data_IF_078004989469
#
_entry.id   IF_078004989469
#
_cell.length_a   1.000
_cell.length_b   1.000
_cell.length_c   1.000
_cell.angle_alpha   90.00
_cell.angle_beta   90.00
_cell.angle_gamma   90.00
#
_symmetry.space_group_name_H-M   'P 1'
#
loop_
_entity.id
_entity.type
_entity.pdbx_description
1 polymer ?
#
# COMPACT_ATOMS: atom_id res chain seq x y z
N UNK A 1 8.35 17.55 6.88
CA UNK A 1 9.79 16.75 6.75
C UNK A 1 10.87 17.65 7.31
N UNK A 2 11.73 16.69 7.30
CA UNK A 2 12.77 16.80 8.66
C UNK A 2 14.24 16.34 7.53
N UNK A 3 15.39 17.52 7.27
CA UNK A 3 16.58 16.59 6.61
C UNK A 3 17.79 17.18 7.62
N UNK A 4 18.40 16.60 7.45
CA UNK A 4 19.86 16.97 8.33
C UNK A 4 21.19 16.43 7.49
N UNK A 5 21.98 16.92 7.38
CA UNK A 5 23.45 16.62 6.75
C UNK A 5 24.50 16.27 8.06
N UNK A 6 25.59 15.39 7.52
CA UNK A 6 26.11 15.00 8.22
C UNK A 6 25.89 14.66 9.86
N UNK A 7 24.83 14.24 10.23
CA UNK A 7 24.03 13.39 11.09
C UNK A 7 25.15 12.85 12.40
N UNK A 8 25.71 12.74 13.12
CA UNK A 8 26.36 12.31 13.95
C UNK A 8 27.75 12.25 13.38
N UNK A 9 27.90 12.04 11.64
CA UNK A 9 29.22 12.01 11.48
C UNK A 9 29.66 12.08 9.86
N UNK A 10 30.59 12.47 9.43
CA UNK A 10 30.35 13.08 7.77
C UNK A 10 29.98 12.12 7.17
N UNK A 11 29.22 12.39 5.67
CA UNK A 11 28.92 11.84 4.88
C UNK A 11 27.34 10.97 5.39
N UNK A 12 26.62 11.08 6.47
CA UNK A 12 25.64 10.62 6.62
C UNK A 12 24.89 11.59 6.57
N UNK A 13 23.36 11.29 5.80
CA UNK A 13 22.24 11.99 5.79
C UNK A 13 21.37 11.94 5.83
N UNK A 14 20.33 12.19 6.78
CA UNK A 14 19.13 11.83 7.13
C UNK A 14 17.90 12.53 6.86
N UNK A 15 16.93 12.28 6.63
CA UNK A 15 15.59 12.58 5.99
C UNK A 15 14.12 11.64 6.58
N UNK A 16 13.54 12.67 7.55
CA UNK A 16 12.26 11.75 7.89
C UNK A 16 11.02 12.61 7.37
N UNK A 17 9.91 12.08 7.13
CA UNK A 17 8.79 12.70 6.67
C UNK A 17 7.64 12.13 7.09
N UNK A 18 6.67 12.95 8.10
CA UNK A 18 5.79 11.94 8.47
C UNK A 18 4.15 12.68 8.07
N UNK A 19 3.49 11.95 7.60
CA UNK A 19 2.13 12.62 6.72
C UNK A 19 0.70 12.12 7.86
N UNK A 20 0.28 12.45 8.32
CA UNK A 20 -1.00 12.10 8.63
C UNK A 20 -2.30 12.86 8.14
N UNK A 21 -3.46 12.00 7.77
CA UNK A 21 -4.38 11.73 7.08
C UNK A 21 -5.61 11.78 7.53
N UNK A 22 -7.13 12.22 7.79
CA UNK A 22 -7.83 12.20 8.94
C UNK A 22 -9.25 12.41 7.75
N UNK A 23 -10.03 11.41 7.25
CA UNK A 23 -11.01 11.61 6.70
C UNK A 23 -12.40 11.19 6.86
N UNK A 24 -13.45 12.04 6.57
CA UNK A 24 -14.75 11.68 7.06
C UNK A 24 -15.74 11.40 5.82
N UNK A 25 -15.93 10.53 4.83
CA UNK A 25 -17.03 10.47 3.81
C UNK A 25 -18.47 10.20 4.23
N UNK A 26 -19.30 10.80 3.97
CA UNK A 26 -20.75 10.46 4.10
C UNK A 26 -21.16 10.39 2.33
N UNK A 27 -22.04 9.15 2.67
CA UNK A 27 -22.49 8.87 1.74
C UNK A 27 -24.00 8.58 1.92
N UNK A 28 -24.93 10.08 0.88
CA UNK A 28 -26.33 9.78 1.16
C UNK A 28 -27.32 9.68 0.04
N UNK A 29 -28.02 8.89 0.08
CA UNK A 29 -28.67 8.38 -1.24
C UNK A 29 -30.27 8.06 -0.54
N UNK A 30 -31.10 9.65 -0.98
CA UNK A 30 -32.47 9.64 -0.43
C UNK A 30 -33.33 8.84 -2.07
N UNK A 31 -32.65 8.71 -2.77
CA UNK A 31 -33.45 8.02 -3.71
C UNK A 31 -34.26 6.71 -3.54
N UNK A 32 -35.85 6.87 -3.43
CA UNK A 32 -36.46 5.91 -3.58
C UNK A 32 -37.03 4.84 -4.42
N UNK A 33 -36.79 5.33 -5.55
CA UNK A 33 -37.24 4.70 -6.89
C UNK A 33 -35.62 4.57 -8.01
N UNK A 34 -34.92 3.54 -8.63
CA UNK A 34 -34.30 3.28 -10.02
C UNK A 34 -35.52 3.79 -11.27
N UNK A 35 -35.04 4.34 -12.58
CA UNK A 35 -35.31 4.63 -13.61
C UNK A 35 -34.58 3.82 -14.51
N UNK A 36 -35.21 3.11 -15.58
CA UNK A 36 -34.08 2.53 -16.52
C UNK A 36 -33.97 3.51 -17.90
N UNK A 37 -33.45 3.51 -18.65
CA UNK A 37 -33.14 4.34 -20.09
C UNK A 37 -33.92 5.12 -20.51
N UNK A 38 -35.06 4.46 -20.67
CA UNK A 38 -36.50 5.09 -20.89
C UNK A 38 -37.42 5.77 -19.80
N UNK A 39 -37.39 5.89 -18.91
CA UNK A 39 -37.72 6.53 -17.89
C UNK A 39 -38.40 5.68 -17.22
N UNK A 40 -39.15 4.03 -17.51
CA UNK A 40 -39.70 3.91 -16.52
C UNK A 40 -39.25 3.72 -14.97
N UNK A 41 -40.14 3.04 -14.00
CA UNK A 41 -39.77 2.93 -12.51
C UNK A 41 -39.35 1.66 -12.53
N UNK A 42 -38.53 1.01 -11.84
CA UNK A 42 -38.13 0.10 -12.02
C UNK A 42 -37.66 -0.57 -10.76
N UNK A 43 -38.24 -1.43 -9.94
CA UNK A 43 -37.73 -2.17 -8.43
C UNK A 43 -36.28 -2.17 -8.05
N UNK A 44 -35.77 -2.00 -7.33
CA UNK A 44 -34.71 -1.80 -6.29
C UNK A 44 -34.69 -3.26 -6.44
N UNK A 45 -34.18 -4.26 -7.18
CA UNK A 45 -34.05 -5.74 -6.34
C UNK A 45 -32.80 -6.42 -6.38
N UNK A 46 -31.43 -5.76 -6.81
CA UNK A 46 -30.01 -6.05 -6.79
C UNK A 46 -30.19 -6.28 -5.28
N UNK A 47 -29.23 -7.59 -4.39
CA UNK A 47 -29.00 -7.61 -3.55
C UNK A 47 -27.70 -6.61 -3.82
N UNK A 48 -27.64 -5.52 -2.30
CA UNK A 48 -26.77 -4.65 -2.24
C UNK A 48 -27.07 -2.97 -2.60
N UNK A 49 -28.15 -2.83 -3.33
CA UNK A 49 -28.99 -1.90 -3.85
C UNK A 49 -29.88 -1.68 -2.95
N UNK A 50 -29.68 -0.67 -1.73
CA UNK A 50 -30.22 0.02 -0.55
C UNK A 50 -31.59 1.15 -1.27
N UNK A 51 -32.41 1.20 -0.67
CA UNK A 51 -33.50 1.78 -1.08
C UNK A 51 -32.87 3.20 -0.71
N UNK A 52 -32.36 3.25 0.41
CA UNK A 52 -32.06 4.09 0.94
C UNK A 52 -30.54 4.12 1.97
N UNK A 53 -29.60 4.96 1.86
CA UNK A 53 -28.25 4.70 2.04
C UNK A 53 -28.01 6.06 3.17
N UNK A 54 -27.69 6.75 3.89
CA UNK A 54 -26.68 7.09 4.78
C UNK A 54 -25.99 6.68 5.52
N UNK A 55 -24.79 6.13 4.91
CA UNK A 55 -23.32 5.93 5.70
C UNK A 55 -22.24 6.93 5.94
N UNK A 56 -21.59 6.76 7.23
CA UNK A 56 -20.53 7.79 6.97
C UNK A 56 -18.97 6.61 7.40
N UNK A 57 -18.07 7.29 6.63
CA UNK A 57 -16.73 5.97 6.63
C UNK A 57 -15.73 7.48 6.61
N UNK A 58 -15.15 6.79 8.08
CA UNK A 58 -13.84 7.77 8.66
C UNK A 58 -12.65 7.17 8.24
N UNK A 59 -11.65 7.37 7.79
CA UNK A 59 -10.59 6.86 7.69
C UNK A 59 -9.36 7.43 7.80
N UNK A 60 -8.21 6.94 8.74
CA UNK A 60 -7.30 7.40 9.22
C UNK A 60 -5.77 7.09 9.30
N UNK A 61 -5.51 7.38 8.59
CA UNK A 61 -3.77 6.93 8.01
C UNK A 61 -2.70 7.95 8.70
N UNK A 62 -1.89 7.19 8.50
CA UNK A 62 -0.66 7.16 9.42
C UNK A 62 0.60 7.10 8.55
N UNK A 63 1.63 7.95 7.82
CA UNK A 63 2.88 7.25 7.33
C UNK A 63 4.28 8.01 8.06
N UNK A 64 4.76 7.19 8.09
CA UNK A 64 6.25 7.82 8.27
C UNK A 64 8.10 7.38 7.15
N UNK A 65 8.05 7.78 6.77
CA UNK A 65 9.51 7.21 5.66
C UNK A 65 10.79 7.86 6.56
N UNK A 66 11.70 7.50 6.60
CA UNK A 66 12.93 7.50 6.70
C UNK A 66 14.05 7.20 5.86
N UNK A 67 14.58 8.16 5.39
CA UNK A 67 15.61 7.81 4.77
C UNK A 67 16.82 8.17 5.48
N UNK A 68 18.01 7.31 5.54
CA UNK A 68 19.54 7.28 5.73
C UNK A 68 20.51 7.09 4.89
N UNK A 69 21.19 7.81 4.13
CA UNK A 69 22.25 7.77 3.07
C UNK A 69 23.38 8.00 3.74
N UNK A 70 24.14 7.63 3.74
CA UNK A 70 25.91 6.97 4.30
C UNK A 70 26.88 6.55 2.78
N UNK A 71 27.35 8.20 2.80
CA UNK A 71 28.74 8.15 1.91
C UNK A 71 29.83 8.03 2.46
N UNK A 72 30.91 6.87 1.77
CA UNK A 72 32.17 6.76 2.34
C UNK A 72 33.14 6.77 1.44
N UNK A 73 33.31 7.70 1.24
CA UNK A 73 34.43 8.50 -0.31
C UNK A 73 33.74 8.99 -1.04
N UNK A 74 33.81 8.60 -2.30
CA UNK A 74 33.62 8.82 -3.81
C UNK A 74 33.22 7.51 -4.17
N UNK A 75 33.28 6.52 -4.10
CA UNK A 75 33.32 5.21 -4.22
C UNK A 75 32.07 4.54 -3.99
N UNK A 76 31.29 4.67 -2.46
CA UNK A 76 30.61 3.55 -1.23
C UNK A 76 29.77 4.65 -0.67
N UNK A 77 28.46 3.95 -1.05
CA UNK A 77 26.86 4.35 -0.62
C UNK A 77 25.98 3.24 0.24
N UNK A 78 25.81 3.84 1.36
CA UNK A 78 25.01 2.87 1.90
C UNK A 78 23.61 3.57 2.09
N UNK A 79 22.29 3.00 1.69
CA UNK A 79 21.33 3.51 1.50
C UNK A 79 19.92 3.05 2.95
N UNK A 80 20.09 3.12 3.80
CA UNK A 80 19.01 2.65 4.69
C UNK A 80 17.70 3.64 4.49
N UNK A 81 16.21 2.78 3.80
CA UNK A 81 14.76 3.06 4.39
C UNK A 81 14.17 2.32 4.90
N UNK A 82 13.33 3.11 5.78
CA UNK A 82 12.13 2.53 6.10
C UNK A 82 10.58 3.15 6.04
N UNK A 83 9.66 2.66 5.31
CA UNK A 83 8.58 2.81 5.46
C UNK A 83 7.56 1.86 6.42
N UNK A 84 7.01 3.50 7.14
CA UNK A 84 5.92 2.62 8.19
C UNK A 84 4.71 3.44 8.00
N UNK A 85 3.57 2.75 7.76
CA UNK A 85 2.00 2.92 7.72
C UNK A 85 1.21 2.58 8.27
N UNK A 86 0.27 2.71 8.83
CA UNK A 86 -0.74 2.12 9.55
C UNK A 86 -2.32 3.35 8.74
N UNK A 87 -3.38 2.40 8.73
CA UNK A 87 -4.77 2.52 7.88
C UNK A 87 -5.75 2.27 9.14
N UNK A 88 -6.51 3.06 10.07
CA UNK A 88 -7.69 2.53 10.47
C UNK A 88 -9.24 3.57 9.49
N UNK A 89 -9.95 2.26 9.25
CA UNK A 89 -11.08 2.45 8.95
C UNK A 89 -12.29 2.14 9.77
N UNK A 90 -12.99 3.27 10.10
CA UNK A 90 -14.27 3.06 10.95
C UNK A 90 -15.73 2.79 9.84
N UNK A 91 -16.95 2.47 9.60
CA UNK A 91 -17.73 2.79 9.45
C UNK A 91 -18.89 2.95 10.00
N UNK A 92 -20.28 3.01 9.59
CA UNK A 92 -21.37 2.97 10.34
C UNK A 92 -22.74 3.83 8.93
N UNK A 93 -24.01 2.87 9.37
CA UNK A 93 -25.31 3.28 8.90
C UNK A 93 -25.55 4.07 9.66
N UNK A 94 -26.32 5.08 8.97
CA UNK A 94 -27.34 6.25 10.29
C UNK A 94 -28.68 5.66 9.98
N UNK A 95 -28.94 4.44 9.26
CA UNK A 95 -30.38 4.51 8.47
C UNK A 95 -30.69 3.35 9.14
N UNK A 96 -29.51 1.99 9.01
CA UNK A 96 -29.91 0.92 9.33
C UNK A 96 -29.39 -0.27 10.61
N UNK A 97 -29.99 0.24 11.72
CA UNK A 97 -28.76 -0.87 12.44
C UNK A 97 -28.18 -2.26 12.67
N UNK A 98 -28.35 -2.84 11.84
CA UNK A 98 -27.64 -3.96 11.42
C UNK A 98 -26.71 -4.26 10.46
N UNK A 99 -26.51 -3.16 9.66
CA UNK A 99 -25.52 -3.20 8.42
C UNK A 99 -23.64 -3.60 9.13
N UNK A 100 -23.36 -4.58 8.22
CA UNK A 100 -21.39 -4.15 8.55
C UNK A 100 -21.18 -2.72 8.66
N UNK A 101 -21.14 -2.18 8.22
CA UNK A 101 -21.13 -0.59 8.89
C UNK A 101 -21.26 0.00 9.73
N UNK A 102 -21.72 -0.45 10.69
CA UNK A 102 -22.55 0.14 11.76
C UNK A 102 -21.65 -0.19 13.21
N UNK A 103 -20.66 -1.10 13.10
CA UNK A 103 -19.63 -0.90 14.34
C UNK A 103 -18.16 0.06 14.09
N UNK A 104 -18.55 0.96 14.46
CA UNK A 104 -17.37 2.27 15.14
C UNK A 104 -16.16 1.33 16.21
N UNK A 105 -16.56 0.14 16.33
CA UNK A 105 -15.98 -0.77 17.53
C UNK A 105 -15.29 -1.61 16.72
N UNK A 106 -15.51 -1.92 15.65
CA UNK A 106 -14.80 -3.08 15.14
C UNK A 106 -14.21 -2.74 13.78
N UNK A 107 -13.15 -1.18 13.61
CA UNK A 107 -12.51 -0.72 12.47
C UNK A 107 -11.77 -2.45 11.83
N UNK A 108 -11.34 -1.97 10.21
CA UNK A 108 -10.60 -2.33 9.77
C UNK A 108 -9.60 -1.75 10.19
N UNK A 109 -8.36 -2.55 10.10
CA UNK A 109 -6.94 -1.76 10.75
C UNK A 109 -6.10 -2.31 10.13
N UNK A 110 -4.74 -1.99 9.72
CA UNK A 110 -3.57 -2.19 8.76
C UNK A 110 -2.59 -1.84 9.22
N UNK A 111 -1.01 -2.32 9.76
CA UNK A 111 -0.16 -1.65 9.87
C UNK A 111 1.04 -2.31 8.87
N UNK A 112 1.93 -1.86 8.11
CA UNK A 112 2.66 -2.01 7.51
C UNK A 112 4.17 -1.42 7.87
N UNK A 113 5.22 -2.13 7.37
CA UNK A 113 6.67 -1.56 7.78
C UNK A 113 7.51 -2.49 6.46
N UNK A 114 7.84 -1.81 5.91
CA UNK A 114 8.82 -1.78 4.63
C UNK A 114 10.63 -1.35 5.03
N UNK A 115 11.19 -2.19 5.54
CA UNK A 115 12.68 -1.70 5.67
C UNK A 115 13.74 -2.05 4.23
N UNK A 116 14.35 -1.10 3.64
CA UNK A 116 15.17 -1.75 2.71
C UNK A 116 16.88 -0.76 3.22
N UNK A 117 17.64 -1.80 2.82
CA UNK A 117 19.24 -1.39 2.55
C UNK A 117 19.52 -2.17 1.42
N UNK A 118 20.11 -0.69 0.71
CA UNK A 118 20.53 -0.61 -0.56
C UNK A 118 22.15 -0.44 0.02
N UNK A 119 23.41 -0.81 -1.08
CA UNK A 119 24.81 -0.48 -1.46
C UNK A 119 25.13 -0.52 -2.62
N UNK A 120 25.49 0.79 -2.91
CA UNK A 120 26.48 0.81 -4.33
C UNK A 120 27.97 1.38 -4.37
N UNK A 121 28.34 0.93 -5.41
CA UNK A 121 29.70 1.08 -5.47
C UNK A 121 29.63 1.95 -7.09
N UNK A 122 30.72 2.60 -6.94
CA UNK A 122 31.01 3.28 -7.97
C UNK A 122 32.68 3.25 -8.09
N UNK A 123 33.09 2.06 -8.78
CA UNK A 123 34.37 1.83 -8.41
C UNK A 123 35.19 2.48 -9.73
N UNK A 124 35.01 3.66 -10.70
CA UNK A 124 34.98 4.62 -11.56
C UNK A 124 34.18 4.96 -12.11
N UNK A 125 34.53 6.25 -13.30
CA UNK A 125 33.10 6.71 -13.56
C UNK A 125 32.37 5.61 -14.62
N UNK A 126 32.95 4.93 -15.28
CA UNK A 126 32.54 3.90 -16.24
C UNK A 126 31.38 2.91 -15.39
N UNK A 127 31.07 2.38 -14.03
CA UNK A 127 30.39 1.61 -13.75
C UNK A 127 29.82 2.46 -12.23
N UNK A 128 28.46 1.65 -11.97
CA UNK A 128 27.53 2.35 -11.21
C UNK A 128 26.78 0.83 -10.62
N UNK A 129 27.33 0.06 -9.94
CA UNK A 129 26.30 -1.13 -9.35
C UNK A 129 26.00 -0.70 -7.87
N UNK A 130 24.73 -1.34 -8.03
CA UNK A 130 23.73 -1.78 -6.89
C UNK A 130 23.54 -2.89 -5.96
N UNK A 131 23.11 -3.26 -4.97
CA UNK A 131 22.75 -4.22 -4.51
C UNK A 131 21.73 -4.03 -3.62
N UNK A 132 20.66 -4.51 -3.25
CA UNK A 132 19.97 -3.98 -2.25
C UNK A 132 19.01 -5.36 -1.75
N UNK A 133 18.39 -5.13 -0.54
CA UNK A 133 17.28 -6.18 -0.01
C UNK A 133 16.28 -5.52 0.61
N UNK A 134 15.21 -5.78 0.84
CA UNK A 134 13.71 -4.90 1.40
C UNK A 134 13.12 -6.47 2.19
N UNK A 135 12.56 -6.01 3.63
CA UNK A 135 11.89 -6.87 4.09
C UNK A 135 10.57 -6.09 4.52
N UNK A 136 9.99 -6.66 4.35
CA UNK A 136 7.99 -6.72 4.03
C UNK A 136 7.26 -7.16 5.34
N UNK A 137 7.28 -6.54 6.47
CA UNK A 137 6.13 -7.00 7.53
C UNK A 137 4.67 -6.23 7.25
N UNK A 138 3.78 -6.68 7.52
CA UNK A 138 2.24 -6.03 7.33
C UNK A 138 1.59 -7.29 8.32
N UNK A 139 0.45 -6.42 9.22
CA UNK A 139 -0.34 -7.07 9.53
C UNK A 139 -1.50 -6.04 9.42
N UNK A 140 -2.60 -6.71 8.89
CA UNK A 140 -4.18 -6.19 8.50
C UNK A 140 -5.62 -7.17 9.70
N UNK A 141 -6.20 -6.21 9.90
CA UNK A 141 -7.76 -7.15 10.72
C UNK A 141 -8.81 -6.26 10.01
N UNK A 142 -9.52 -7.15 9.84
CA UNK A 142 -10.97 -6.74 9.46
C UNK A 142 -12.37 -7.36 9.63
N UNK A 143 -13.13 -7.34 8.94
CA UNK A 143 -14.39 -8.24 8.60
C UNK A 143 -14.73 -8.66 7.29
N UNK A 144 -14.68 -9.79 7.07
CA UNK A 144 -15.43 -11.07 6.05
C UNK A 144 -16.42 -10.61 6.06
N UNK A 145 -17.60 -10.67 5.18
CA UNK A 145 -18.74 -11.33 4.66
C UNK A 145 -18.41 -12.57 4.04
N UNK A 146 -19.10 -13.57 4.91
CA UNK A 146 -18.53 -14.86 4.36
C UNK A 146 -20.35 -15.32 3.27
N UNK A 147 -19.75 -14.94 2.02
CA UNK A 147 -21.46 -15.02 0.91
C UNK A 147 -21.51 -16.61 0.81
N UNK A 148 -22.05 -17.59 1.63
CA UNK A 148 -22.56 -18.96 1.90
C UNK A 148 -23.81 -19.06 2.23
N UNK A 149 -24.56 -18.95 1.34
CA UNK A 149 -25.67 -19.56 1.40
C UNK A 149 -26.95 -18.81 2.84
N UNK A 150 -26.22 -18.68 3.52
CA UNK A 150 -26.47 -18.70 5.11
C UNK A 150 -25.91 -16.67 5.63
N UNK A 151 -27.66 -16.31 5.54
CA UNK A 151 -27.87 -14.75 5.90
C UNK A 151 -26.74 -14.57 7.24
N UNK A 152 -25.69 -13.25 6.70
CA UNK A 152 -25.52 -12.70 8.14
C UNK A 152 -24.11 -13.34 9.22
N UNK A 153 -23.48 -14.08 8.84
CA UNK A 153 -22.62 -14.04 9.34
C UNK A 153 -20.81 -13.24 9.11
N UNK A 154 -20.88 -12.23 9.97
CA UNK A 154 -19.53 -11.63 9.53
C UNK A 154 -18.31 -12.45 10.60
N UNK A 155 -17.53 -12.52 9.75
CA UNK A 155 -16.53 -13.06 10.42
C UNK A 155 -15.35 -11.81 10.62
N UNK A 156 -14.95 -12.12 11.86
CA UNK A 156 -13.83 -11.21 12.03
C UNK A 156 -12.01 -11.92 12.25
N UNK A 157 -11.42 -11.13 11.13
CA UNK A 157 -9.96 -12.05 10.70
C UNK A 157 -8.92 -11.33 10.44
N UNK A 158 -7.83 -11.56 10.83
CA UNK A 158 -7.10 -11.06 10.55
C UNK A 158 -5.54 -12.05 10.10
N UNK A 159 -4.98 -10.84 9.29
CA UNK A 159 -3.73 -11.37 8.89
C UNK A 159 -2.44 -11.15 8.91
N UNK A 160 -1.31 -11.56 9.01
CA UNK A 160 0.57 -11.07 9.00
C UNK A 160 0.93 -11.60 8.09
N UNK A 161 2.05 -10.90 7.62
CA UNK A 161 2.59 -11.29 6.18
C UNK A 161 4.16 -11.13 6.65
N UNK A 162 5.37 -11.54 6.38
CA UNK A 162 6.14 -11.53 6.73
C UNK A 162 6.87 -12.12 5.13
N UNK A 163 8.15 -11.04 4.25
CA UNK A 163 8.31 -11.44 3.41
C UNK A 163 9.55 -10.85 3.28
N UNK A 164 10.49 -11.15 2.12
CA UNK A 164 11.87 -10.71 2.42
C UNK A 164 12.06 -10.67 0.17
N UNK A 165 12.34 -9.36 -0.30
CA UNK A 165 13.16 -9.18 -2.03
C UNK A 165 14.07 -8.61 -1.83
N UNK A 166 14.52 -8.72 -3.02
CA UNK A 166 15.97 -8.47 -3.21
C UNK A 166 16.13 -8.24 -4.75
N UNK A 167 17.28 -7.61 -5.26
CA UNK A 167 17.50 -7.15 -6.27
C UNK A 167 18.95 -6.59 -6.40
N UNK A 168 19.38 -6.48 -8.18
CA UNK A 168 20.65 -5.52 -8.18
C UNK A 168 20.62 -5.06 -8.85
N UNK A 169 21.17 -3.74 -9.30
CA UNK A 169 21.54 -3.77 -10.78
C UNK A 169 23.14 -2.55 -11.08
N UNK A 170 23.61 -2.57 -12.34
CA UNK A 170 24.29 -2.28 -12.81
C UNK A 170 24.42 -1.32 -13.93
N UNK A 171 25.01 -0.31 -14.03
CA UNK A 171 25.34 0.93 -15.32
C UNK A 171 26.48 0.69 -15.56
N UNK A 172 26.15 0.83 -16.74
CA UNK A 172 28.01 1.07 -17.79
C UNK A 172 27.75 2.18 -18.57
N UNK A 173 28.55 3.00 -18.55
CA UNK A 173 28.98 4.02 -19.30
C UNK A 173 30.08 4.15 -20.48
N UNK A 174 29.88 3.83 -22.15
CA UNK A 174 30.18 3.51 -22.80
C UNK A 174 31.05 4.77 -23.57
N UNK A 175 31.80 5.74 -22.86
CA UNK A 175 32.56 6.88 -23.05
C UNK A 175 31.39 7.96 -22.59
N UNK A 176 31.11 9.02 -23.49
CA UNK A 176 30.16 9.80 -22.86
C UNK A 176 28.80 9.94 -23.45
N UNK A 177 28.36 9.25 -24.40
CA UNK A 177 27.26 9.00 -25.12
C UNK A 177 26.69 7.87 -24.88
N UNK A 178 26.92 6.73 -24.48
CA UNK A 178 26.51 5.26 -24.47
C UNK A 178 26.15 5.24 -22.74
N UNK A 179 25.05 4.89 -22.53
CA UNK A 179 24.72 4.12 -21.45
C UNK A 179 24.07 2.95 -21.17
N UNK A 180 24.05 1.88 -20.94
CA UNK A 180 23.98 0.51 -20.92
C UNK A 180 23.80 0.49 -19.38
N UNK A 181 21.89 -0.31 -19.15
CA UNK A 181 21.55 -0.75 -17.98
C UNK A 181 20.90 -2.24 -18.07
N UNK A 182 21.03 -3.19 -16.74
CA UNK A 182 20.63 -3.90 -16.51
C UNK A 182 20.32 -3.94 -15.05
N UNK A 183 19.15 -4.59 -14.47
CA UNK A 183 18.61 -4.98 -13.42
C UNK A 183 17.87 -6.15 -13.23
N UNK A 184 17.99 -6.96 -12.60
CA UNK A 184 17.11 -7.62 -11.44
C UNK A 184 16.83 -7.47 -9.96
N UNK A 185 15.22 -8.04 -10.10
CA UNK A 185 14.47 -7.35 -8.12
C UNK A 185 13.62 -8.59 -8.57
N UNK A 186 13.45 -9.55 -7.47
CA UNK A 186 12.75 -10.11 -6.75
C UNK A 186 11.82 -9.48 -6.17
N UNK A 187 10.61 -8.56 -6.66
CA UNK A 187 9.92 -7.80 -6.03
C UNK A 187 8.73 -8.85 -5.23
N UNK A 188 7.63 -7.96 -4.32
CA UNK A 188 6.85 -7.99 -3.85
C UNK A 188 5.44 -6.92 -3.48
N UNK A 189 4.45 -7.92 -3.59
CA UNK A 189 3.38 -6.38 -3.76
C UNK A 189 2.63 -7.14 -2.46
N UNK A 190 2.24 -6.53 -1.31
CA UNK A 190 1.36 -7.03 -0.47
C UNK A 190 0.31 -6.86 -0.58
N UNK A 191 -1.05 -7.51 -0.28
CA UNK A 191 -1.95 -7.43 -0.71
C UNK A 191 -2.69 -6.26 0.24
N UNK A 192 -4.11 -5.10 -0.23
CA UNK A 192 -4.70 -4.04 0.26
C UNK A 192 -5.66 -4.48 1.06
N UNK A 193 -5.96 -3.65 1.85
CA UNK A 193 -7.07 -3.75 2.69
C UNK A 193 -8.42 -3.99 1.68
N UNK A 194 -8.30 -3.64 0.89
CA UNK A 194 -9.52 -3.91 0.31
C UNK A 194 -9.69 -5.10 -0.50
N UNK A 195 -8.51 -5.62 -0.65
CA UNK A 195 -8.31 -6.98 -1.38
C UNK A 195 -8.34 -7.72 -0.47
N UNK A 196 -8.11 -7.36 1.11
CA UNK A 196 -8.47 -8.32 2.01
C UNK A 196 -9.98 -8.45 2.72
N UNK A 197 -10.31 -7.54 2.88
CA UNK A 197 -11.42 -7.89 3.56
C UNK A 197 -12.75 -6.64 2.54
N UNK A 198 -12.99 -6.65 1.65
CA UNK A 198 -13.96 -6.02 0.75
C UNK A 198 -13.47 -4.44 0.81
N UNK A 199 -14.79 -3.52 0.45
CA UNK A 199 -15.22 -2.34 0.60
C UNK A 199 -16.55 -1.92 0.91
N UNK A 200 -16.67 -2.99 1.53
CA UNK A 200 -18.03 -3.15 2.47
C UNK A 200 -19.57 -2.72 1.53
N UNK A 201 -19.41 -2.90 0.43
CA UNK A 201 -20.72 -2.96 -0.55
C UNK A 201 -20.50 -3.51 -1.81
N UNK A 202 -19.58 -3.39 -2.56
CA UNK A 202 -19.71 -3.91 -4.00
C UNK A 202 -18.67 -5.09 -4.06
N UNK A 203 -17.35 -5.04 -3.54
CA UNK A 203 -16.41 -5.86 -3.48
C UNK A 203 -16.36 -7.13 -2.63
N UNK A 204 -16.79 -8.31 -2.10
CA UNK A 204 -16.15 -8.98 -1.42
C UNK A 204 -14.74 -9.33 -1.54
N UNK A 205 -14.44 -9.13 -0.11
CA UNK A 205 -12.53 -9.14 0.76
C UNK A 205 -12.38 -10.87 -0.13
N UNK A 206 -11.59 -11.04 0.26
CA UNK A 206 -10.32 -12.62 0.48
C UNK A 206 -9.25 -12.76 1.66
N UNK A 207 -9.65 -12.75 2.92
CA UNK A 207 -8.54 -12.63 4.31
C UNK A 207 -7.44 -13.21 3.96
N UNK A 208 -7.26 -14.59 3.19
CA UNK A 208 -5.96 -15.76 2.82
C UNK A 208 -5.24 -15.47 1.66
N UNK A 209 -5.32 -13.90 1.21
CA UNK A 209 -4.50 -13.96 0.00
C UNK A 209 -3.19 -13.46 0.47
N UNK A 210 -2.20 -14.13 -0.45
CA UNK A 210 -0.57 -13.84 -0.23
C UNK A 210 0.32 -13.00 -1.04
N UNK A 211 1.14 -12.49 -0.79
CA UNK A 211 1.47 -11.40 -1.33
C UNK A 211 1.88 -12.08 -2.70
N UNK A 212 1.63 -11.44 -3.69
CA UNK A 212 2.24 -11.44 -5.11
C UNK A 212 3.51 -11.11 -5.15
N UNK A 213 3.94 -12.20 -6.20
CA UNK A 213 5.66 -12.24 -6.70
C UNK A 213 6.16 -12.23 -8.09
N UNK A 214 6.79 -11.38 -8.53
CA UNK A 214 7.45 -11.26 -9.50
C UNK A 214 9.21 -10.99 -9.80
N UNK A 215 9.79 -11.64 -10.88
CA UNK A 215 10.95 -11.78 -11.00
C UNK A 215 11.15 -10.69 -12.13
N UNK A 216 11.75 -9.46 -11.68
CA UNK A 216 11.58 -8.62 -13.02
C UNK A 216 13.13 -8.29 -13.38
N UNK A 217 13.63 -8.31 -14.54
CA UNK A 217 14.44 -8.14 -15.88
C UNK A 217 14.55 -6.87 -16.43
N UNK A 218 14.89 -5.83 -16.21
CA UNK A 218 15.47 -4.93 -16.71
C UNK A 218 16.45 -4.11 -17.88
N UNK A 219 16.95 -4.26 -19.00
CA UNK A 219 17.57 -4.13 -20.05
C UNK A 219 17.53 -2.52 -20.51
N UNK A 220 18.43 -1.81 -20.65
CA UNK A 220 18.01 -0.73 -21.28
C UNK A 220 19.18 -0.03 -22.02
N UNK A 221 19.23 0.31 -22.88
CA UNK A 221 20.26 1.67 -22.84
C UNK A 221 19.63 2.70 -23.76
N UNK A 222 20.51 3.67 -23.69
CA UNK A 222 20.46 4.90 -24.04
C UNK A 222 22.05 6.13 -24.96
N UNK A 223 21.40 7.06 -25.68
CA UNK A 223 22.06 7.36 -26.36
C UNK A 223 22.14 9.16 -26.32
N UNK A 224 23.02 9.62 -25.58
CA UNK A 224 22.92 10.99 -25.60
C UNK A 224 23.67 11.65 -26.78
#
# INVERSE_FOLDING_TARGET
EYHKHNLFTKGLDVTVTANYNHNLTTNVDTAMYKYNWLGDRIPRTTAGEQNHQFSEQINTNWNTTLTAVYRLGKMHSFTFNNVFSTFRRTGRSLIEKNSVLEDYDEPTKSRKNIAGLSYRLMPSEKWNLSVFGKHYNSYSEGTVQLSDNNVGSDTRVSQSVSSFGYGAAGTYFLGKAIQLKLSYEKALRMPSTQELFGDGDLEAGKADLKPERSDNVNLSASYN
#
